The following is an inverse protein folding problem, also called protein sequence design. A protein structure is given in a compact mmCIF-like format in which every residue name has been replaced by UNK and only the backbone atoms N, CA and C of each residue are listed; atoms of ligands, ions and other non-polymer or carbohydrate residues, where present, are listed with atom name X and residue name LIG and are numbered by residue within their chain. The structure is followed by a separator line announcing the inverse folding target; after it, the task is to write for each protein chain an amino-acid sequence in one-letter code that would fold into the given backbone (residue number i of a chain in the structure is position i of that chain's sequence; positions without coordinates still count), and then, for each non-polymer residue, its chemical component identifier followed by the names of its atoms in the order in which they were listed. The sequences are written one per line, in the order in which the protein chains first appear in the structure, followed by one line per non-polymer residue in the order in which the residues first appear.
data_IF_534523070846
#
_entry.id   IF_534523070846
#
_cell.length_a   1.000
_cell.length_b   1.000
_cell.length_c   1.000
_cell.angle_alpha   90.00
_cell.angle_beta   90.00
_cell.angle_gamma   90.00
#
_symmetry.space_group_name_H-M   'P 1'
#
loop_
_entity.id
_entity.type
_entity.pdbx_description
1 polymer ?
#
# COMPACT_ATOMS: atom_id res chain seq x y z
N UNK A 1 -11.52 -3.87 -9.62
CA UNK A 1 -12.03 -3.07 -8.06
C UNK A 1 -11.40 -2.17 -7.50
N UNK A 2 -11.95 -1.43 -7.07
CA UNK A 2 -11.07 0.25 -6.25
C UNK A 2 -10.73 -0.36 -4.52
N UNK A 3 -9.30 -0.71 -4.14
CA UNK A 3 -8.80 -0.98 -3.12
C UNK A 3 -8.69 0.19 -2.33
N UNK A 4 -8.55 0.37 -1.08
CA UNK A 4 -7.88 1.49 0.22
C UNK A 4 -7.39 0.50 1.24
N UNK A 5 -5.43 0.59 1.08
CA UNK A 5 -5.01 -0.19 1.86
C UNK A 5 -4.59 1.24 3.26
N UNK A 6 -5.19 0.96 4.53
CA UNK A 6 -4.44 1.78 5.49
C UNK A 6 -3.46 1.19 6.17
N UNK A 7 -2.28 2.00 6.34
CA UNK A 7 -1.78 1.25 7.56
C UNK A 7 -1.16 2.46 8.58
N UNK A 8 -1.30 2.76 9.81
CA UNK A 8 -0.83 3.31 10.78
C UNK A 8 0.37 2.88 11.60
N UNK A 9 1.67 2.76 11.27
CA UNK A 9 3.15 2.56 11.76
C UNK A 9 4.34 2.90 11.14
N UNK A 10 5.66 2.05 11.51
CA UNK A 10 6.47 2.06 10.74
C UNK A 10 6.72 1.43 9.51
N UNK A 11 8.01 2.15 8.86
CA UNK A 11 8.38 0.91 7.96
C UNK A 11 8.02 -0.70 8.12
N UNK A 12 8.17 -1.16 9.00
CA UNK A 12 7.49 -2.62 8.94
C UNK A 12 5.99 -2.87 8.73
N UNK A 13 5.63 -1.94 9.20
CA UNK A 13 3.78 -2.08 8.95
C UNK A 13 3.93 -1.44 7.89
N UNK A 14 4.55 -0.97 6.96
CA UNK A 14 4.53 -0.56 5.45
C UNK A 14 4.68 -1.45 4.41
N UNK A 15 5.69 -2.40 4.64
CA UNK A 15 6.10 -3.17 3.73
C UNK A 15 5.12 -4.12 3.45
N UNK A 16 4.70 -4.69 4.20
CA UNK A 16 3.78 -6.39 3.80
C UNK A 16 2.17 -5.51 3.23
N UNK A 17 2.03 -3.93 3.23
CA UNK A 17 0.65 -3.50 2.51
C UNK A 17 1.04 -3.31 1.16
N UNK A 18 2.15 -3.04 1.61
CA UNK A 18 2.87 -2.36 0.05
C UNK A 18 2.63 -3.90 -1.13
N UNK A 19 3.67 -5.00 -0.35
CA UNK A 19 3.80 -5.75 -0.98
C UNK A 19 2.33 -6.46 -1.57
N UNK A 20 1.10 -6.70 -0.56
CA UNK A 20 -0.42 -6.77 -1.15
C UNK A 20 -0.66 -6.02 -1.94
N UNK A 21 -0.38 -4.57 -2.51
CA UNK A 21 -1.01 -3.28 -2.64
C UNK A 21 -0.18 -3.86 -4.07
N UNK A 22 0.83 -4.34 -4.77
CA UNK A 22 1.40 -4.25 -5.87
C UNK A 22 0.76 -6.05 -6.42
N UNK A 23 0.57 -6.81 -5.70
CA UNK A 23 0.39 -8.07 -5.73
C UNK A 23 -1.66 -8.03 -6.23
N UNK A 24 -2.40 -6.81 -5.87
CA UNK A 24 -3.51 -6.48 -6.21
C UNK A 24 -3.91 -5.58 -7.96
N UNK A 25 -2.77 -5.06 -7.55
CA UNK A 25 -2.33 -3.82 -8.64
C UNK A 25 -2.25 -4.99 -10.21
N UNK A 26 -1.59 -5.74 -9.88
CA UNK A 26 -0.81 -6.67 -10.74
C UNK A 26 -2.62 -7.87 -11.97
N UNK A 27 -2.70 -7.89 -10.33
CA UNK A 27 -4.07 -8.22 -10.62
C UNK A 27 -5.18 -7.50 -11.58
N UNK A 28 -4.82 -6.50 -11.78
CA UNK A 28 -5.65 -5.57 -12.13
C UNK A 28 -6.61 -4.50 -11.35
N UNK A 29 -6.55 -4.48 -10.10
CA UNK A 29 -7.45 -3.81 -9.22
C UNK A 29 -6.58 -2.14 -9.21
N UNK A 30 -7.73 -0.97 -9.18
CA UNK A 30 -7.07 -0.01 -8.81
C UNK A 30 -6.80 0.23 -7.06
N UNK A 31 -5.72 0.23 -6.62
CA UNK A 31 -4.99 0.72 -5.32
C UNK A 31 -4.44 1.76 -5.36
N UNK A 32 -5.03 2.33 -3.85
CA UNK A 32 -4.19 3.12 -3.34
C UNK A 32 -3.82 2.62 -1.79
N UNK A 33 -2.62 3.30 -1.18
CA UNK A 33 -1.94 2.50 -0.08
C UNK A 33 -1.52 4.24 0.85
N UNK A 34 -2.29 4.27 2.23
CA UNK A 34 -2.48 5.29 2.64
C UNK A 34 -1.54 4.98 3.90
N UNK A 35 -0.17 5.66 3.85
CA UNK A 35 0.80 5.78 5.07
C UNK A 35 1.41 7.13 5.32
N UNK A 36 2.18 6.74 6.76
CA UNK A 36 2.33 7.63 7.35
C UNK A 36 3.34 9.10 6.86
N UNK A 37 2.85 9.84 7.12
CA UNK A 37 3.46 11.51 5.97
C UNK A 37 5.23 11.20 6.19
N UNK A 38 5.65 10.38 7.07
CA UNK A 38 7.11 10.49 6.64
C UNK A 38 7.96 9.41 5.80
N UNK A 39 6.76 9.00 5.22
CA UNK A 39 7.37 7.53 4.73
C UNK A 39 7.04 7.77 3.12
N UNK A 40 7.61 6.99 2.39
CA UNK A 40 7.47 7.79 0.69
C UNK A 40 7.93 6.01 -0.13
N UNK A 41 6.67 5.94 -1.26
CA UNK A 41 7.04 4.59 -1.88
C UNK A 41 6.56 4.76 -3.07
N UNK A 42 6.63 3.73 -3.93
CA UNK A 42 6.25 3.92 -5.31
C UNK A 42 4.85 3.40 -5.98
N UNK A 43 4.14 3.12 -4.44
CA UNK A 43 2.30 3.25 -5.70
C UNK A 43 1.29 4.80 -4.76
#
# INVERSE_FOLDING_TARGET
MEVALVTAGSRGDVEPYLALGEALAERGHAVRLLVPGGLRGPL
#
